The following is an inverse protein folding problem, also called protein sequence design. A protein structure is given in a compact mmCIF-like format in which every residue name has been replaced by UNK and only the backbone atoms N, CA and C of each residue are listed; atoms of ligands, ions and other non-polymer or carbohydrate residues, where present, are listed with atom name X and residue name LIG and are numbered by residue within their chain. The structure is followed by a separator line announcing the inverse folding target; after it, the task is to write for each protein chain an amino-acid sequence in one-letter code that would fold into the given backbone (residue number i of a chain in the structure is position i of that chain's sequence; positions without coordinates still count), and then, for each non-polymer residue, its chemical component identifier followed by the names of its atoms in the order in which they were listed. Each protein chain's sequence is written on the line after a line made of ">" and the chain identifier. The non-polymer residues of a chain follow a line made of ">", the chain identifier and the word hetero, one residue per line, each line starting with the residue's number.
data_IF_648911108391
#
_entry.id   IF_648911108391
#
_cell.length_a   1.000
_cell.length_b   1.000
_cell.length_c   1.000
_cell.angle_alpha   90.00
_cell.angle_beta   90.00
_cell.angle_gamma   90.00
#
_symmetry.space_group_name_H-M   'P 1'
#
loop_
_entity.id
_entity.type
_entity.pdbx_description
1 polymer ?
#
# COMPACT_ATOMS: atom_id res chain seq x y z
N UNK A 1 7.01 1.87 -2.62
CA UNK A 1 7.75 0.44 -2.21
C UNK A 1 8.34 0.03 -1.41
N UNK A 2 7.41 -0.48 -0.27
CA UNK A 2 7.98 -0.51 1.63
C UNK A 2 7.31 -1.70 1.97
N UNK A 3 6.24 -2.03 1.39
CA UNK A 3 5.34 -2.96 1.52
C UNK A 3 5.93 -4.67 1.52
N UNK A 4 6.89 -4.94 0.26
CA UNK A 4 7.15 -6.08 -0.01
C UNK A 4 8.44 -6.48 1.51
N UNK A 5 9.22 -5.50 1.13
CA UNK A 5 10.26 -5.42 2.47
C UNK A 5 9.89 -5.97 3.69
N UNK A 6 8.78 -4.54 4.24
CA UNK A 6 7.98 -4.91 5.49
C UNK A 6 7.35 -6.47 6.01
N UNK A 7 6.71 -7.13 4.65
CA UNK A 7 6.21 -7.93 5.24
C UNK A 7 7.27 -9.11 5.17
N UNK A 8 8.41 -9.20 4.35
CA UNK A 8 9.73 -10.30 4.41
C UNK A 8 9.90 -9.93 5.86
N UNK A 9 10.34 -8.93 6.63
CA UNK A 9 10.78 -8.58 7.42
C UNK A 9 10.04 -9.53 8.85
N UNK A 10 8.53 -9.17 8.71
CA UNK A 10 7.54 -9.50 9.61
C UNK A 10 7.93 -11.02 9.27
N UNK A 11 7.87 -11.49 8.18
CA UNK A 11 7.95 -13.19 8.03
C UNK A 11 9.23 -13.61 8.78
N UNK A 12 9.99 -12.67 8.61
CA UNK A 12 11.75 -13.30 9.11
C UNK A 12 11.88 -13.69 11.17
N UNK A 13 11.28 -12.19 11.53
CA UNK A 13 11.04 -12.14 12.80
C UNK A 13 10.19 -13.18 13.55
N UNK A 14 9.12 -13.90 13.02
CA UNK A 14 8.17 -14.25 13.21
C UNK A 14 7.97 -16.01 13.18
N UNK A 15 7.43 -16.39 14.53
CA UNK A 15 7.42 -18.13 13.72
C UNK A 15 6.29 -18.29 12.87
N UNK A 16 5.91 -20.26 11.98
CA UNK A 16 5.64 -19.96 11.38
C UNK A 16 3.58 -19.95 11.81
N UNK A 17 3.59 -20.03 13.36
CA UNK A 17 1.89 -20.02 14.42
C UNK A 17 2.32 -18.66 14.06
N UNK A 18 2.36 -17.53 14.48
CA UNK A 18 2.52 -15.98 14.32
C UNK A 18 3.02 -15.26 13.38
N UNK A 19 3.12 -16.07 12.22
CA UNK A 19 3.27 -15.28 11.07
C UNK A 19 2.00 -14.58 11.11
N UNK A 20 1.21 -15.38 10.72
CA UNK A 20 -0.31 -14.56 10.25
C UNK A 20 -0.83 -13.34 10.95
N UNK A 21 -0.85 -13.33 12.61
CA UNK A 21 -1.30 -12.81 13.49
C UNK A 21 0.05 -11.23 12.87
N UNK A 22 1.49 -11.70 13.03
CA UNK A 22 2.40 -10.42 12.68
C UNK A 22 1.93 -9.49 11.23
N UNK A 23 1.48 -10.36 10.11
CA UNK A 23 1.55 -9.70 9.00
C UNK A 23 -0.65 -8.80 8.99
N UNK A 24 -1.56 -9.54 9.88
CA UNK A 24 -2.11 -9.03 9.95
C UNK A 24 -1.69 -7.45 11.07
N UNK A 25 -1.22 -7.90 11.77
CA UNK A 25 -0.76 -6.09 12.73
C UNK A 25 0.19 -5.41 11.50
N UNK A 26 0.62 -5.57 10.88
CA UNK A 26 1.35 -5.05 9.89
C UNK A 26 0.33 -4.17 8.93
N UNK A 27 -0.67 -4.95 8.81
CA UNK A 27 -1.67 -4.66 7.19
C UNK A 27 -2.87 -3.87 8.32
N UNK A 28 -2.92 -3.89 9.54
CA UNK A 28 -3.67 -2.90 10.62
C UNK A 28 -3.07 -1.75 10.77
N UNK A 29 -1.58 -1.91 10.88
CA UNK A 29 -1.18 -0.50 11.03
C UNK A 29 -1.03 0.33 9.52
N UNK A 30 -0.70 -0.11 8.51
CA UNK A 30 -0.85 0.36 7.24
C UNK A 30 -2.54 0.85 7.31
N UNK A 31 -3.60 -0.09 7.41
CA UNK A 31 -5.14 1.16 7.34
C UNK A 31 -5.08 1.62 8.03
N UNK A 32 -4.74 1.81 9.79
CA UNK A 32 -4.98 3.00 10.21
C UNK A 32 -3.89 4.53 10.02
N UNK A 33 -2.70 3.98 9.21
CA UNK A 33 -2.15 4.89 8.32
C UNK A 33 -3.22 5.79 7.49
N UNK A 34 -3.52 5.01 6.65
CA UNK A 34 -4.12 5.49 5.64
C UNK A 34 -5.59 5.80 5.96
N UNK A 35 -6.36 6.12 7.33
CA UNK A 35 -7.34 6.39 7.55
C UNK A 35 -6.73 7.82 8.38
N UNK A 36 -6.16 8.01 8.74
CA UNK A 36 -5.11 9.15 9.77
C UNK A 36 -4.46 10.18 8.49
N UNK A 37 -3.88 9.74 7.34
CA UNK A 37 -3.02 10.76 6.44
C UNK A 37 -3.95 11.18 5.49
N UNK A 38 -4.76 11.07 4.93
CA UNK A 38 -5.43 12.31 4.64
C UNK A 38 -6.13 13.50 5.66
N UNK A 39 -6.63 13.03 7.12
CA UNK A 39 -7.12 13.58 7.81
C UNK A 39 -6.57 14.86 8.37
N UNK A 40 -4.77 14.59 8.63
CA UNK A 40 -3.92 15.24 9.22
C UNK A 40 -3.49 15.95 7.81
N UNK A 41 -2.99 15.34 6.74
CA UNK A 41 -2.72 16.00 5.45
C UNK A 41 -3.72 16.95 5.18
N UNK A 42 -5.20 16.70 5.19
CA UNK A 42 -6.38 18.33 5.11
C UNK A 42 -6.49 19.30 6.23
N UNK A 43 -6.10 19.13 7.08
CA UNK A 43 -5.92 20.14 8.27
C UNK A 43 -4.90 21.00 7.80
N UNK A 44 -3.29 19.98 7.43
CA UNK A 44 -2.36 20.82 7.51
C UNK A 44 -2.43 21.25 5.68
N UNK A 45 -3.17 21.27 5.01
CA UNK A 45 -3.71 21.56 3.47
C UNK A 45 -3.72 23.16 3.57
N UNK A 46 -5.05 23.88 5.06
CA UNK A 46 -5.65 24.55 5.15
C UNK A 46 -4.26 26.02 5.38
N UNK A 47 -2.91 25.62 6.03
CA UNK A 47 -1.76 26.29 5.76
C UNK A 47 -1.18 26.29 4.86
N UNK A 48 -1.61 25.80 3.59
CA UNK A 48 -1.17 25.86 2.27
C UNK A 48 -0.15 24.89 1.82
N UNK A 49 -0.91 24.55 0.33
CA UNK A 49 -0.33 23.21 -0.57
C UNK A 49 0.88 22.70 -0.31
N UNK A 50 1.78 23.30 0.09
CA UNK A 50 3.31 22.91 0.62
C UNK A 50 3.16 22.41 2.00
N UNK A 51 2.72 22.46 3.00
CA UNK A 51 3.18 22.15 4.33
C UNK A 51 2.26 20.94 4.57
N UNK A 52 1.59 20.63 4.04
CA UNK A 52 1.19 18.30 4.36
C UNK A 52 2.74 18.15 3.71
N UNK A 53 3.33 18.70 2.68
CA UNK A 53 4.32 17.97 1.90
C UNK A 53 5.62 18.50 2.98
N UNK A 54 6.04 19.25 3.78
CA UNK A 54 6.84 18.96 4.39
C UNK A 54 6.42 18.69 5.83
N UNK A 55 5.44 18.48 6.62
CA UNK A 55 5.31 17.43 7.11
C UNK A 55 5.28 15.57 7.07
N UNK A 56 5.02 15.79 5.86
CA UNK A 56 4.87 14.25 5.08
C UNK A 56 7.07 13.86 5.34
N UNK A 57 7.45 15.04 5.10
CA UNK A 57 9.07 14.51 4.76
C UNK A 57 9.55 14.23 6.03
N UNK A 58 8.93 15.36 6.96
CA UNK A 58 9.50 14.70 8.37
C UNK A 58 9.09 13.78 9.10
N UNK A 59 7.69 13.28 8.65
CA UNK A 59 6.91 12.49 9.37
C UNK A 59 8.24 11.43 8.96
N UNK A 60 8.25 11.13 7.56
CA UNK A 60 9.41 9.29 6.88
C UNK A 60 10.64 10.04 7.64
N UNK A 61 11.42 11.37 7.69
CA UNK A 61 12.38 11.11 8.32
C UNK A 61 12.16 10.49 9.70
N UNK A 62 11.38 11.04 10.66
CA UNK A 62 11.13 10.52 12.25
C UNK A 62 11.20 9.22 11.71
N UNK A 63 10.27 8.60 11.07
CA UNK A 63 10.17 7.04 10.50
C UNK A 63 11.71 6.13 10.29
N UNK A 64 12.78 6.78 9.21
CA UNK A 64 13.47 6.40 9.22
C UNK A 64 14.83 6.25 10.60
N UNK A 65 14.69 7.52 11.21
CA UNK A 65 15.61 7.50 12.19
C UNK A 65 14.80 6.51 13.34
N UNK A 66 13.51 6.34 13.42
CA UNK A 66 13.11 5.18 14.24
C UNK A 66 13.47 3.71 13.96
N UNK A 67 12.96 3.39 12.41
CA UNK A 67 13.54 2.63 12.02
C UNK A 67 14.84 2.02 12.24
N UNK A 68 16.04 3.04 12.26
CA UNK A 68 17.48 2.85 12.35
C UNK A 68 17.97 2.36 14.22
N UNK A 69 17.19 3.07 14.79
CA UNK A 69 17.29 3.07 16.18
C UNK A 69 16.38 1.74 16.88
N UNK A 70 15.23 1.47 16.43
CA UNK A 70 14.77 0.35 17.76
C UNK A 70 14.54 -0.46 16.78
N UNK A 71 14.87 -0.71 15.30
CA UNK A 71 14.59 -2.19 14.82
C UNK A 71 15.82 -2.66 15.10
N UNK A 72 16.62 -4.45 15.64
CA UNK A 72 17.11 -5.15 15.36
C UNK A 72 17.25 -5.29 13.93
N UNK A 73 19.21 -5.17 13.41
CA UNK A 73 19.32 -5.87 12.47
C UNK A 73 18.82 -7.21 12.10
N UNK A 74 17.86 -7.53 11.42
CA UNK A 74 16.91 -8.93 11.24
C UNK A 74 17.75 -10.14 10.26
N UNK A 75 18.81 -9.79 9.42
CA UNK A 75 19.84 -10.15 8.77
C UNK A 75 20.77 -10.56 9.43
N UNK A 76 21.87 -11.72 9.42
CA UNK A 76 23.26 -11.47 9.85
C UNK A 76 23.89 -10.94 8.88
N UNK A 77 24.86 -10.56 8.97
CA UNK A 77 25.94 -9.59 7.81
C UNK A 77 26.83 -10.74 7.16
N UNK A 78 25.70 -12.50 7.10
CA UNK A 78 26.26 -13.19 6.44
C UNK A 78 25.42 -13.62 5.21
N UNK A 79 24.02 -13.54 6.37
CA UNK A 79 22.72 -13.69 5.44
C UNK A 79 22.70 -12.39 4.30
N UNK A 80 22.63 -11.51 4.56
CA UNK A 80 22.93 -10.14 3.83
C UNK A 80 23.55 -10.31 2.52
N UNK A 81 25.41 -11.10 2.92
CA UNK A 81 25.70 -11.33 1.74
C UNK A 81 25.48 -12.58 1.06
N UNK A 82 24.80 -13.13 1.32
CA UNK A 82 24.30 -14.77 0.59
C UNK A 82 22.55 -14.28 0.05
N UNK A 83 22.69 -13.13 0.30
CA UNK A 83 20.96 -12.61 0.23
C UNK A 83 21.49 -11.63 -1.54
N UNK A 84 22.59 -11.01 -1.26
CA UNK A 84 23.34 -10.42 -2.65
C UNK A 84 24.32 -10.89 -3.27
N UNK A 85 24.37 -12.40 -2.91
CA UNK A 85 25.21 -13.65 -4.25
C UNK A 85 24.62 -14.28 -4.41
N UNK A 86 22.99 -14.49 -3.96
CA UNK A 86 22.40 -14.83 -5.15
C UNK A 86 21.35 -14.48 -5.71
N UNK A 87 22.08 -14.33 -7.28
CA UNK A 87 21.75 -14.11 -7.70
C UNK A 87 20.59 -14.59 -8.41
N UNK A 88 19.29 -13.84 -8.20
CA UNK A 88 17.80 -14.74 -9.13
C UNK A 88 18.37 -14.96 -10.56
N UNK A 89 18.66 -16.51 -10.76
CA UNK A 89 18.58 -16.34 -12.68
C UNK A 89 18.21 -15.65 -12.79
N UNK A 90 17.95 -14.29 -13.67
CA UNK A 90 17.13 -13.70 -14.13
C UNK A 90 16.84 -14.25 -15.59
N UNK A 91 15.45 -15.13 -15.11
CA UNK A 91 14.14 -15.45 -16.14
C UNK A 91 14.20 -13.96 -16.85
N UNK A 92 13.82 -13.38 -18.13
CA UNK A 92 13.90 -12.52 -18.25
C UNK A 92 11.99 -12.35 -17.96
N UNK A 93 11.89 -11.01 -17.97
CA UNK A 93 10.51 -10.54 -17.24
C UNK A 93 9.59 -11.21 -17.71
N UNK A 94 9.76 -11.02 -19.01
CA UNK A 94 8.90 -11.26 -20.47
C UNK A 94 8.77 -13.40 -20.30
N UNK A 95 9.86 -13.87 -20.01
CA UNK A 95 9.73 -15.46 -19.54
C UNK A 95 8.87 -15.50 -18.46
N UNK A 96 8.93 -15.60 -17.28
CA UNK A 96 8.09 -15.58 -16.04
C UNK A 96 6.32 -14.90 -16.40
N UNK A 97 6.46 -13.70 -17.46
CA UNK A 97 5.04 -13.29 -17.65
C UNK A 97 4.43 -14.26 -18.51
N UNK A 98 5.14 -14.90 -19.41
CA UNK A 98 4.52 -16.08 -20.37
C UNK A 98 4.48 -17.49 -19.52
N UNK A 99 5.20 -17.65 -18.39
CA UNK A 99 4.72 -18.94 -17.57
C UNK A 99 3.72 -18.94 -16.29
N UNK A 100 3.65 -17.33 -16.32
CA UNK A 100 2.28 -17.25 -15.42
C UNK A 100 1.04 -17.27 -16.38
N UNK A 101 0.84 -16.67 -17.39
CA UNK A 101 0.22 -16.61 -18.21
C UNK A 101 -0.30 -18.30 -19.13
N UNK A 102 0.67 -19.12 -18.93
CA UNK A 102 0.51 -20.60 -19.28
C UNK A 102 -0.08 -21.46 -18.03
N UNK A 103 -0.08 -20.91 -16.82
CA UNK A 103 -0.57 -21.92 -15.60
C UNK A 103 -2.13 -22.17 -15.49
N UNK A 104 -2.65 -22.45 -14.44
CA UNK A 104 -3.85 -22.37 -13.94
C UNK A 104 -3.62 -20.81 -13.07
N UNK A 105 -2.80 -20.10 -13.24
CA UNK A 105 -2.49 -18.79 -12.28
C UNK A 105 -2.65 -17.75 -13.32
N UNK A 106 -3.19 -17.62 -14.78
CA UNK A 106 -3.20 -16.83 -15.41
C UNK A 106 -4.25 -16.40 -15.23
N UNK A 107 -6.03 -17.28 -14.52
CA UNK A 107 -7.18 -16.17 -14.86
C UNK A 107 -7.17 -15.59 -13.33
N UNK A 108 -5.96 -16.10 -12.06
CA UNK A 108 -6.09 -14.90 -10.85
C UNK A 108 -5.01 -13.72 -11.25
N UNK A 109 -3.75 -14.18 -12.28
CA UNK A 109 -3.76 -13.01 -12.92
C UNK A 109 -4.55 -11.85 -13.60
N UNK A 110 -5.12 -12.41 -14.25
CA UNK A 110 -6.09 -11.32 -15.26
C UNK A 110 -7.07 -10.58 -14.23
N UNK A 111 -7.18 -11.17 -13.35
CA UNK A 111 -8.50 -10.92 -12.19
C UNK A 111 -7.75 -9.82 -11.42
N UNK A 112 -6.71 -10.04 -10.65
CA UNK A 112 -5.69 -8.91 -10.08
C UNK A 112 -5.81 -7.74 -11.07
N UNK A 113 -5.28 -8.01 -12.26
CA UNK A 113 -4.79 -7.43 -13.21
C UNK A 113 -6.11 -6.23 -13.38
N UNK A 114 -7.65 -6.74 -14.08
CA UNK A 114 -8.18 -6.17 -13.95
C UNK A 114 -9.05 -5.35 -13.13
N UNK A 115 -9.04 -5.94 -11.41
CA UNK A 115 -9.21 -5.10 -10.13
C UNK A 115 -7.76 -4.03 -9.98
N UNK A 116 -6.97 -4.13 -10.32
CA UNK A 116 -5.95 -3.05 -9.91
C UNK A 116 -5.84 -1.98 -10.75
N UNK A 117 -6.30 -2.27 -12.68
CA UNK A 117 -5.75 -1.42 -13.57
C UNK A 117 -7.19 -0.58 -14.01
N UNK A 118 -8.43 -1.25 -13.25
CA UNK A 118 -9.59 -0.27 -13.98
C UNK A 118 -10.08 0.68 -12.95
N UNK A 119 -9.42 0.66 -11.31
CA UNK A 119 -9.53 2.09 -10.59
C UNK A 119 -8.08 2.91 -11.00
N UNK A 120 -7.35 2.53 -11.62
CA UNK A 120 -6.22 2.97 -11.35
C UNK A 120 -6.42 4.18 -12.85
N UNK A 121 -6.96 3.52 -13.53
CA UNK A 121 -6.85 4.60 -14.92
C UNK A 121 -8.23 5.45 -14.72
N UNK A 122 -9.10 5.14 -13.92
CA UNK A 122 -10.40 5.78 -13.59
C UNK A 122 -9.97 6.84 -12.66
N UNK A 123 -8.83 7.14 -11.37
CA UNK A 123 -8.60 7.90 -10.74
C UNK A 123 -7.78 8.71 -11.49
N UNK A 124 -6.88 8.46 -12.52
CA UNK A 124 -6.20 8.87 -13.36
C UNK A 124 -6.59 10.13 -14.15
N UNK A 125 -7.88 9.66 -14.99
CA UNK A 125 -9.08 9.90 -16.33
C UNK A 125 -9.93 11.05 -15.51
N UNK A 126 -10.34 10.83 -14.56
CA UNK A 126 -11.82 11.83 -13.82
C UNK A 126 -10.70 12.93 -13.42
N UNK A 127 -9.27 13.38 -13.12
CA UNK A 127 -9.42 14.27 -12.35
C UNK A 127 -8.63 15.50 -14.06
N UNK A 128 -8.72 14.70 -15.11
CA UNK A 128 -8.00 15.44 -16.40
C UNK A 128 -9.44 15.83 -17.00
N UNK A 129 -11.05 14.80 -16.88
CA UNK A 129 -11.68 14.82 -17.66
C UNK A 129 -12.77 16.35 -16.64
N UNK A 130 -12.63 16.00 -15.39
CA UNK A 130 -13.23 17.46 -14.65
C UNK A 130 -12.43 18.55 -14.94
N UNK A 131 -11.22 18.20 -15.25
CA UNK A 131 -10.59 19.90 -15.65
C UNK A 131 -10.93 20.31 -16.60
N UNK A 132 -11.15 19.57 -18.16
CA UNK A 132 -11.26 19.40 -19.36
C UNK A 132 -12.68 20.02 -19.76
N UNK A 133 -13.82 19.24 -19.01
CA UNK A 133 -15.32 19.19 -19.16
C UNK A 133 -15.83 20.75 -18.76
N UNK A 134 -15.26 20.68 -17.47
CA UNK A 134 -16.07 21.42 -16.25
C UNK A 134 -15.41 22.91 -15.40
N UNK A 135 -14.11 22.97 -16.70
CA UNK A 135 -13.35 23.90 -16.45
C UNK A 135 -12.90 24.15 -14.35
N UNK A 136 -13.22 22.73 -13.90
CA UNK A 136 -13.24 22.77 -12.15
C UNK A 136 -12.02 23.28 -11.56
N UNK A 137 -11.69 24.27 -11.06
CA UNK A 137 -10.26 24.42 -10.41
C UNK A 137 -9.94 23.39 -9.15
N UNK A 138 -8.27 23.18 -9.58
CA UNK A 138 -7.59 22.07 -8.92
C UNK A 138 -8.19 22.25 -7.23
N UNK A 139 -8.65 23.11 -6.75
CA UNK A 139 -9.24 22.78 -5.17
C UNK A 139 -10.53 22.14 -5.02
N UNK A 140 -11.43 21.82 -6.05
CA UNK A 140 -12.70 21.21 -6.28
C UNK A 140 -12.44 19.56 -6.71
N UNK A 141 -11.41 19.54 -7.34
CA UNK A 141 -11.15 18.22 -7.69
C UNK A 141 -10.49 17.44 -6.69
N UNK A 142 -9.66 18.38 -6.13
CA UNK A 142 -8.76 17.57 -4.66
C UNK A 142 -10.03 17.60 -3.90
N UNK A 143 -11.07 18.51 -3.61
CA UNK A 143 -12.32 18.00 -2.90
C UNK A 143 -13.12 16.75 -3.16
N UNK A 144 -13.66 16.35 -4.69
CA UNK A 144 -13.81 15.55 -4.74
C UNK A 144 -13.43 14.16 -4.36
N UNK A 145 -12.12 14.26 -5.24
CA UNK A 145 -10.89 13.07 -4.75
C UNK A 145 -11.05 12.64 -3.15
N UNK A 146 -10.64 13.74 -2.15
CA UNK A 146 -10.77 13.20 -0.74
C UNK A 146 -11.62 13.12 -0.19
N UNK A 147 -13.06 13.34 -0.58
CA UNK A 147 -14.13 13.21 0.15
C UNK A 147 -14.65 11.82 -0.46
N UNK A 148 -14.15 11.30 -1.31
CA UNK A 148 -14.45 9.87 -2.49
C UNK A 148 -13.59 8.88 -1.85
N UNK A 149 -12.47 9.20 -1.31
CA UNK A 149 -11.65 8.57 -0.77
C UNK A 149 -11.57 8.24 0.64
N UNK A 150 -12.00 9.64 1.18
CA UNK A 150 -12.75 9.19 3.07
C UNK A 150 -13.68 8.53 2.64
N UNK A 151 -14.70 8.44 2.49
CA UNK A 151 -16.00 7.77 2.05
C UNK A 151 -15.81 5.72 1.71
N UNK A 152 -14.91 5.81 0.50
CA UNK A 152 -14.22 4.66 0.42
C UNK A 152 -13.21 4.44 1.53
N UNK A 153 -12.85 4.63 1.96
CA UNK A 153 -11.84 4.27 3.42
C UNK A 153 -12.94 3.42 4.35
N UNK A 154 -13.79 4.55 4.48
CA UNK A 154 -14.71 4.49 5.91
C UNK A 154 -15.61 3.19 5.43
N UNK A 155 -16.13 3.28 4.72
CA UNK A 155 -16.88 2.04 3.55
C UNK A 155 -15.93 0.56 4.15
N UNK A 156 -14.76 0.91 3.15
CA UNK A 156 -13.91 -0.21 2.99
C UNK A 156 -13.77 -0.87 4.97
N UNK A 157 -13.31 0.11 5.69
CA UNK A 157 -13.58 -0.25 7.47
C UNK A 157 -14.58 -0.68 7.89
N UNK A 158 -15.69 -0.51 7.06
CA UNK A 158 -16.63 -1.11 7.77
C UNK A 158 -17.42 -2.13 7.21
N UNK A 159 -17.16 -2.25 6.08
CA UNK A 159 -17.92 -3.55 5.34
C UNK A 159 -17.15 -4.13 5.60
N UNK A 160 -15.49 -4.53 5.20
CA UNK A 160 -14.56 -5.60 5.61
C UNK A 160 -14.92 -5.97 7.19
N UNK A 161 -14.80 -4.93 8.46
CA UNK A 161 -15.41 -5.41 10.12
C UNK A 161 -16.50 -6.21 9.20
N UNK A 162 -17.34 -5.91 9.09
CA UNK A 162 -19.27 -6.48 8.99
C UNK A 162 -18.85 -7.89 8.41
N UNK A 163 -18.37 -7.86 7.12
CA UNK A 163 -17.86 -9.30 6.46
C UNK A 163 -17.32 -10.09 6.87
N UNK A 164 -16.32 -9.75 7.94
CA UNK A 164 -16.01 -10.41 8.72
C UNK A 164 -16.29 -11.56 9.54
N UNK A 165 -17.21 -10.23 10.26
CA UNK A 165 -17.86 -10.64 11.73
C UNK A 165 -19.00 -11.53 11.43
N UNK A 166 -19.72 -11.66 10.19
CA UNK A 166 -20.57 -11.80 9.61
C UNK A 166 -20.55 -13.16 9.14
N UNK A 167 -19.15 -13.61 8.08
CA UNK A 167 -19.08 -14.83 7.16
C UNK A 167 -17.93 -15.49 8.78
N UNK A 168 -17.15 -14.85 9.34
CA UNK A 168 -16.06 -15.94 10.29
C UNK A 168 -14.94 -15.80 9.18
N UNK A 169 -13.70 -15.83 10.14
CA UNK A 169 -12.63 -16.37 9.22
C UNK A 169 -12.40 -17.47 9.11
N UNK A 170 -13.39 -18.26 7.42
CA UNK A 170 -12.74 -19.34 6.98
C UNK A 170 -11.07 -19.19 6.85
N UNK A 171 -10.34 -19.81 7.96
CA UNK A 171 -9.15 -20.42 7.31
C UNK A 171 -8.89 -20.84 5.89
#
# INVERSE_FOLDING_TARGET
>A
MIVPPAIAYVADITTIEERAKGNSLLSAAMSFGFVIGPGFGGILAEYGTRVPLYAATGAAIAGVVFSIVCFPESLSKEQMKAARTKTPQKESFLKQYAKSLKSKYAMLFVLVLVMTFGPANFESVLGLYVTNRFQFSPQNIAMILTTGAVIGVGMQVLIVAKVIKMFGEKR
#
